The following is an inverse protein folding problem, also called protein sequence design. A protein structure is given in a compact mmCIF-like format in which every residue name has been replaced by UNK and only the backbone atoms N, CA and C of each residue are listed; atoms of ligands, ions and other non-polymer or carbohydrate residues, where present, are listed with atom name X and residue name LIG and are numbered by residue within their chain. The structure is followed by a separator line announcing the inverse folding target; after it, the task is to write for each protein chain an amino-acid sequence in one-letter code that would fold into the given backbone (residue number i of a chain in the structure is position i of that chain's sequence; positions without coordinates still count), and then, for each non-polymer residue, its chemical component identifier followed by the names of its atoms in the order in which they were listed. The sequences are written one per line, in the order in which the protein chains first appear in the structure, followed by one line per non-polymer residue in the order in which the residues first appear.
data_IF_849492682323
#
_entry.id   IF_849492682323
#
_cell.length_a   1.000
_cell.length_b   1.000
_cell.length_c   1.000
_cell.angle_alpha   90.00
_cell.angle_beta   90.00
_cell.angle_gamma   90.00
#
_symmetry.space_group_name_H-M   'P 1'
#
loop_
_entity.id
_entity.type
_entity.pdbx_description
1 polymer ?
#
# COMPACT_ATOMS: atom_id res chain seq x y z
N UNK A 1 11.15 20.74 -12.29
CA UNK A 1 11.32 19.49 -11.57
C UNK A 1 10.10 18.61 -12.12
N UNK A 2 10.57 17.25 -12.55
CA UNK A 2 9.66 16.54 -13.06
C UNK A 2 9.30 15.28 -11.97
N UNK A 3 8.21 15.59 -10.78
CA UNK A 3 7.58 14.66 -10.26
C UNK A 3 6.92 13.39 -10.45
N UNK A 4 7.41 12.02 -10.52
CA UNK A 4 6.68 11.43 -11.17
C UNK A 4 6.82 10.13 -9.48
N UNK A 5 5.58 9.69 -9.97
CA UNK A 5 4.89 8.91 -9.01
C UNK A 5 5.37 7.02 -9.11
N UNK A 6 5.95 6.65 -8.60
CA UNK A 6 6.11 5.23 -8.89
C UNK A 6 5.05 4.25 -8.08
N UNK A 7 4.42 4.92 -7.44
CA UNK A 7 3.62 3.59 -6.58
C UNK A 7 2.49 4.64 -5.65
N UNK A 8 1.58 4.18 -5.29
CA UNK A 8 0.39 4.64 -3.91
C UNK A 8 0.31 3.57 -3.66
N UNK A 9 -0.11 4.10 -1.79
CA UNK A 9 0.12 2.58 -1.31
C UNK A 9 -1.35 3.13 -0.59
N UNK A 10 -2.41 2.32 -0.09
CA UNK A 10 -3.55 2.49 0.24
C UNK A 10 -4.08 1.92 1.42
N UNK A 11 -3.49 2.03 2.57
CA UNK A 11 -3.77 1.55 3.85
C UNK A 11 -4.72 1.53 4.94
N UNK A 12 -6.14 0.63 4.84
CA UNK A 12 -6.90 0.95 5.56
C UNK A 12 -6.61 0.93 7.18
N UNK A 13 -7.32 2.16 7.20
CA UNK A 13 -7.14 2.58 8.73
C UNK A 13 -8.99 3.27 9.13
N UNK A 14 -9.78 2.09 9.75
CA UNK A 14 -10.82 2.63 9.75
C UNK A 14 -11.32 3.86 11.25
N UNK A 15 -11.69 4.40 10.22
CA UNK A 15 -11.98 5.83 11.52
C UNK A 15 -12.90 5.40 13.32
N UNK A 16 -13.80 4.39 13.18
CA UNK A 16 -14.16 3.98 13.69
C UNK A 16 -14.04 2.42 14.12
N UNK A 17 -13.75 2.24 15.35
CA UNK A 17 -13.88 0.61 15.52
C UNK A 17 -15.15 0.02 14.82
N UNK A 18 -15.13 -1.11 14.31
CA UNK A 18 -16.98 -1.70 13.67
C UNK A 18 -16.54 -2.83 13.67
N UNK A 19 -16.66 -4.32 14.00
CA UNK A 19 -16.80 -5.65 14.28
C UNK A 19 -16.74 -5.62 12.67
N UNK A 20 -17.00 -5.00 11.72
CA UNK A 20 -17.26 -5.55 10.67
C UNK A 20 -15.63 -4.96 9.49
N UNK A 21 -15.01 -4.15 10.60
CA UNK A 21 -13.94 -3.71 9.76
C UNK A 21 -12.52 -3.93 10.40
N UNK A 22 -11.17 -3.64 10.11
CA UNK A 22 -10.29 -4.00 10.37
C UNK A 22 -9.51 -4.12 11.58
N UNK A 23 -8.35 -4.43 12.45
CA UNK A 23 -8.81 -4.36 13.82
C UNK A 23 -7.95 -3.07 13.76
N UNK A 24 -8.43 -1.96 14.57
CA UNK A 24 -7.98 -0.47 13.93
C UNK A 24 -6.50 -0.09 14.63
N UNK A 25 -6.31 -0.72 16.29
CA UNK A 25 -4.95 -1.11 16.73
C UNK A 25 -4.30 -1.35 15.89
N UNK A 26 -4.12 -2.89 15.39
CA UNK A 26 -3.42 -2.89 14.43
C UNK A 26 -2.90 -2.36 13.30
N UNK A 27 -4.31 -1.80 12.27
CA UNK A 27 -4.21 -0.73 11.30
C UNK A 27 -3.23 0.32 11.82
N UNK A 28 -3.35 0.84 12.76
CA UNK A 28 -2.47 2.25 13.23
C UNK A 28 -1.28 2.06 13.53
N UNK A 29 -0.86 0.44 14.31
CA UNK A 29 0.67 0.23 13.98
C UNK A 29 1.33 -0.23 12.81
N UNK A 30 0.94 -0.38 11.53
CA UNK A 30 0.80 -0.48 10.77
C UNK A 30 0.93 0.57 9.44
N UNK A 31 0.31 1.22 10.14
CA UNK A 31 0.41 2.93 9.60
C UNK A 31 1.60 3.62 9.81
N UNK A 32 1.71 3.54 11.50
CA UNK A 32 2.95 4.27 11.74
C UNK A 32 4.28 3.41 11.16
N UNK A 33 3.80 2.06 10.83
CA UNK A 33 5.10 1.27 10.83
C UNK A 33 5.33 1.72 9.22
N UNK A 34 4.02 1.64 8.47
CA UNK A 34 4.60 2.23 7.12
C UNK A 34 5.49 3.84 6.82
N UNK A 35 5.06 4.36 7.08
CA UNK A 35 6.06 5.91 7.73
C UNK A 35 6.98 5.59 7.95
N UNK A 36 7.75 4.63 9.06
CA UNK A 36 8.91 4.84 9.45
C UNK A 36 9.88 3.98 8.76
N UNK A 37 9.17 3.32 8.10
CA UNK A 37 9.93 2.42 6.78
C UNK A 37 10.38 3.33 5.34
N UNK A 38 9.14 3.51 5.10
CA UNK A 38 9.33 4.80 3.72
C UNK A 38 10.52 6.01 3.81
N UNK A 39 10.43 6.40 5.16
CA UNK A 39 10.97 7.82 5.30
C UNK A 39 12.65 6.44 5.62
N UNK A 40 12.61 5.47 6.16
CA UNK A 40 14.00 4.72 6.54
C UNK A 40 14.77 4.63 5.00
N UNK A 41 13.79 3.97 3.81
CA UNK A 41 14.14 3.71 2.80
C UNK A 41 13.63 4.58 1.44
N UNK A 42 13.88 5.95 2.24
CA UNK A 42 14.08 7.12 1.23
C UNK A 42 13.03 7.22 0.37
N UNK A 43 11.99 6.19 0.51
CA UNK A 43 11.09 6.05 -0.77
C UNK A 43 9.83 7.69 -1.11
N UNK A 44 10.28 8.50 -0.52
CA UNK A 44 9.44 9.35 -0.42
C UNK A 44 9.93 10.59 -0.54
N UNK A 45 11.33 10.23 -1.06
CA UNK A 45 12.06 11.67 -1.74
C UNK A 45 11.61 11.98 -3.01
N UNK A 46 11.05 13.41 -3.34
CA UNK A 46 10.74 13.90 -5.03
C UNK A 46 11.82 13.99 -5.83
N UNK A 47 13.00 13.69 -5.48
CA UNK A 47 13.96 13.49 -6.54
C UNK A 47 14.57 12.02 -6.58
N UNK A 48 13.49 11.38 -6.28
CA UNK A 48 13.58 9.43 -6.14
C UNK A 48 14.18 9.38 -7.60
N UNK A 49 15.36 8.61 -8.84
CA UNK A 49 15.12 8.12 -9.59
C UNK A 49 14.34 7.34 -10.31
N UNK A 50 13.71 6.15 -9.44
CA UNK A 50 12.38 5.66 -9.77
C UNK A 50 11.12 6.17 -9.46
N UNK A 51 10.76 7.54 -9.06
CA UNK A 51 10.05 8.10 -8.82
C UNK A 51 9.16 7.71 -7.43
N UNK A 52 8.42 9.17 -6.60
CA UNK A 52 8.14 8.89 -5.43
C UNK A 52 7.29 7.92 -5.05
N UNK A 53 7.31 7.54 -3.69
CA UNK A 53 5.70 6.56 -3.01
C UNK A 53 5.09 7.04 -2.43
N UNK A 54 4.40 7.61 -2.55
CA UNK A 54 2.93 7.81 -2.31
C UNK A 54 2.31 6.84 -1.06
N UNK A 55 1.63 7.52 -0.23
CA UNK A 55 0.96 6.38 0.80
C UNK A 55 -0.25 7.75 1.57
N UNK A 56 -1.68 6.52 1.57
CA UNK A 56 -2.55 7.58 2.19
C UNK A 56 -3.57 6.29 2.98
N UNK A 57 -4.09 6.56 4.06
CA UNK A 57 -4.72 5.88 4.95
C UNK A 57 -6.17 6.63 4.17
N UNK A 58 -7.07 4.78 4.56
CA UNK A 58 -8.48 5.10 3.77
C UNK A 58 -8.94 4.58 4.67
N UNK A 59 -10.45 4.81 4.91
CA UNK A 59 -11.23 4.18 5.78
C UNK A 59 -11.91 3.28 5.50
N UNK A 60 -12.09 2.84 4.26
CA UNK A 60 -12.53 1.27 3.95
C UNK A 60 -12.49 1.11 2.93
N UNK A 61 -11.60 -0.26 1.87
CA UNK A 61 -11.76 -0.88 1.00
C UNK A 61 -12.69 -1.59 0.92
N UNK A 62 -13.62 -2.19 1.46
CA UNK A 62 -14.23 -3.14 0.93
C UNK A 62 -14.27 -4.16 1.24
N UNK A 63 -12.74 -4.36 1.97
CA UNK A 63 -12.17 -5.79 2.07
C UNK A 63 -11.69 -6.07 3.65
N UNK A 64 -12.74 -6.34 4.52
CA UNK A 64 -12.76 -6.17 6.24
C UNK A 64 -12.22 -7.31 6.50
N UNK A 65 -12.36 -8.35 5.85
CA UNK A 65 -12.07 -9.80 6.83
C UNK A 65 -10.51 -10.00 7.22
N UNK A 66 -10.00 -9.78 6.33
CA UNK A 66 -8.81 -9.91 6.20
C UNK A 66 -7.50 -8.91 6.51
N UNK A 67 -8.20 -8.14 7.66
CA UNK A 67 -7.28 -6.61 7.51
C UNK A 67 -6.12 -7.35 8.48
N UNK A 68 -5.09 -6.19 8.44
CA UNK A 68 -5.28 -4.35 8.01
C UNK A 68 -5.23 -4.81 6.20
N UNK A 69 -5.68 -4.25 5.68
CA UNK A 69 -5.32 -4.48 4.05
C UNK A 69 -4.46 -3.53 3.40
N UNK A 70 -3.52 -3.85 2.81
CA UNK A 70 -3.10 -2.71 1.69
C UNK A 70 -3.27 -2.91 0.44
N UNK A 71 -3.18 -2.09 -0.48
CA UNK A 71 -3.33 -1.82 -1.72
C UNK A 71 -2.56 -0.88 -2.77
N UNK A 72 -1.71 -1.75 -3.43
CA UNK A 72 -0.48 -1.32 -3.98
C UNK A 72 -0.86 -0.57 -5.44
N UNK A 73 -0.88 0.37 -5.59
CA UNK A 73 -0.91 0.89 -6.98
C UNK A 73 0.06 1.07 -7.62
N UNK A 74 0.76 1.06 -8.89
CA UNK A 74 0.17 0.80 -10.09
C UNK A 74 -0.33 -0.56 -10.51
N UNK A 75 -0.07 -1.42 -9.76
CA UNK A 75 -0.24 -2.95 -10.08
C UNK A 75 -1.06 -3.62 -9.72
N UNK A 76 -2.30 -2.66 -8.72
CA UNK A 76 -3.55 -3.19 -8.20
C UNK A 76 -3.47 -4.57 -7.30
N UNK A 77 -2.36 -4.44 -6.63
CA UNK A 77 -1.84 -5.65 -5.65
C UNK A 77 -2.33 -5.70 -4.16
N UNK A 78 -3.12 -6.41 -3.60
CA UNK A 78 -3.82 -6.62 -2.06
C UNK A 78 -3.08 -7.66 -1.47
N UNK A 79 -2.71 -6.72 -0.56
CA UNK A 79 -2.14 -7.57 0.77
C UNK A 79 -3.04 -7.29 1.79
N UNK A 80 -3.02 -8.71 2.21
CA UNK A 80 -4.10 -9.51 3.16
C UNK A 80 -3.45 -9.10 4.60
N UNK A 81 -3.96 -9.01 6.17
CA UNK A 81 -2.88 -9.14 6.95
C UNK A 81 -1.65 -8.61 7.22
N UNK A 82 -1.77 -7.33 7.01
CA UNK A 82 -0.55 -6.74 6.76
C UNK A 82 -0.35 -5.73 8.02
N UNK A 83 -0.32 -6.93 8.86
CA UNK A 83 0.33 -6.52 10.56
C UNK A 83 1.67 -5.45 10.63
N UNK A 84 1.84 -4.75 11.53
CA UNK A 84 2.90 -4.15 11.38
C UNK A 84 4.76 -4.83 11.37
N UNK A 85 4.76 -5.89 11.90
CA UNK A 85 5.90 -7.12 11.75
C UNK A 85 6.02 -7.07 9.72
N UNK A 86 5.14 -7.17 9.12
CA UNK A 86 5.71 -7.46 7.96
C UNK A 86 5.27 -6.46 6.64
N UNK A 87 5.34 -5.13 7.32
CA UNK A 87 5.42 -3.69 6.38
C UNK A 87 6.58 -3.77 5.93
N UNK A 88 8.09 -4.10 6.41
CA UNK A 88 8.82 -3.70 5.94
C UNK A 88 9.29 -5.02 4.39
N UNK A 89 9.19 -5.81 5.00
CA UNK A 89 9.09 -7.21 3.98
C UNK A 89 8.66 -6.74 2.69
N UNK A 90 6.91 -6.47 2.98
CA UNK A 90 6.57 -5.89 1.53
C UNK A 90 7.11 -4.69 0.76
N UNK A 91 7.42 -4.04 1.47
CA UNK A 91 7.73 -2.58 0.66
C UNK A 91 9.19 -2.84 0.75
N UNK A 92 10.22 -4.31 1.02
CA UNK A 92 11.19 -3.87 0.55
C UNK A 92 11.12 -5.17 -0.87
N UNK A 93 10.16 -5.86 -0.73
CA UNK A 93 10.27 -7.16 -2.01
C UNK A 93 9.59 -6.42 -2.96
N UNK A 94 8.30 -5.49 -2.81
CA UNK A 94 7.64 -5.48 -4.14
C UNK A 94 7.92 -4.00 -4.55
N UNK A 95 8.41 -3.26 -3.48
CA UNK A 95 8.80 -1.76 -4.38
C UNK A 95 10.36 -1.65 -4.97
N UNK A 96 11.13 -2.32 -3.86
CA UNK A 96 12.67 -2.05 -3.99
C UNK A 96 13.13 -3.05 -5.54
N UNK A 97 12.18 -4.75 -4.67
CA UNK A 97 12.94 -5.54 -5.70
C UNK A 97 12.22 -5.91 -7.39
N UNK A 98 10.35 -5.00 -7.09
CA UNK A 98 9.89 -4.86 -7.64
C UNK A 98 9.19 -6.82 -7.82
N UNK A 99 9.36 -7.59 -6.75
CA UNK A 99 8.45 -8.47 -6.79
C UNK A 99 8.08 -9.00 -5.59
N UNK A 100 6.41 -8.87 -5.77
CA UNK A 100 5.36 -8.91 -4.68
C UNK A 100 5.56 -9.91 -4.03
N UNK A 101 5.38 -9.67 -2.72
CA UNK A 101 5.20 -10.81 -1.61
C UNK A 101 3.93 -11.60 -1.77
N UNK A 102 4.19 -12.81 -2.56
CA UNK A 102 2.99 -13.29 -2.76
C UNK A 102 2.48 -14.21 -1.74
N UNK A 103 3.04 -14.75 -0.86
CA UNK A 103 2.56 -15.58 0.20
C UNK A 103 1.29 -14.61 1.19
N UNK A 104 1.54 -13.31 0.84
CA UNK A 104 0.48 -12.18 1.92
C UNK A 104 -0.37 -11.85 0.76
N UNK A 105 -0.29 -11.50 -0.33
CA UNK A 105 -1.42 -11.73 -1.34
C UNK A 105 -2.44 -12.18 -1.63
N UNK A 106 -3.62 -11.05 -1.34
CA UNK A 106 -4.94 -11.68 -1.27
C UNK A 106 -5.90 -12.06 -3.26
N UNK A 107 -5.18 -10.72 -3.16
CA UNK A 107 -6.08 -10.55 -4.93
C UNK A 107 -5.22 -9.60 -6.21
N UNK A 108 -5.43 -9.54 -7.24
CA UNK A 108 -4.87 -8.64 -7.89
C UNK A 108 -6.22 -7.73 -8.76
N UNK A 109 -5.83 -6.26 -8.47
CA UNK A 109 -7.33 -5.65 -9.46
C UNK A 109 -6.33 -4.90 -10.50
N UNK A 110 -6.02 -5.16 -11.64
CA UNK A 110 -5.44 -3.84 -12.27
C UNK A 110 -6.18 -2.96 -13.02
N UNK A 111 -5.45 -1.63 -13.40
CA UNK A 111 -6.22 -0.99 -14.08
C UNK A 111 -6.34 -0.78 -15.17
N UNK A 112 -8.13 -0.51 -15.61
CA UNK A 112 -8.23 -0.74 -16.74
C UNK A 112 -7.38 0.25 -17.26
N UNK A 113 -7.07 -0.07 -18.73
CA UNK A 113 -6.27 1.01 -19.79
C UNK A 113 -6.96 1.55 -20.40
N UNK A 114 -7.50 2.98 -20.53
CA UNK A 114 -8.83 4.02 -20.99
C UNK A 114 -7.90 4.87 -22.17
N UNK A 115 -6.23 4.77 -21.67
CA UNK A 115 -5.38 6.11 -22.95
C UNK A 115 -5.88 6.04 -24.40
N UNK A 116 -6.03 5.03 -25.14
CA UNK A 116 -6.19 4.50 -26.71
C UNK A 116 -7.73 5.23 -26.60
N UNK A 117 -8.70 5.50 -25.86
CA UNK A 117 -9.58 6.44 -26.31
C UNK A 117 -9.91 7.56 -26.49
N UNK A 118 -8.15 8.30 -25.95
CA UNK A 118 -8.53 9.47 -26.07
C UNK A 118 -7.35 9.95 -26.93
N UNK A 119 -6.92 8.75 -27.67
CA UNK A 119 -5.89 9.37 -29.27
C UNK A 119 -7.17 9.79 -30.47
#
# INVERSE_FOLDING_TARGET
MNLQVSHHLLLCVPQKTSSLCCDLAESKRSWEQLKLVLKKLKLEEPNRPEGIVLRSKVNCLRVCKSGPILLIWPEGIWYQYVFHDRIEAIIKSHIIEGKPKKQWVLKRTPLKCLWHEFD
#
